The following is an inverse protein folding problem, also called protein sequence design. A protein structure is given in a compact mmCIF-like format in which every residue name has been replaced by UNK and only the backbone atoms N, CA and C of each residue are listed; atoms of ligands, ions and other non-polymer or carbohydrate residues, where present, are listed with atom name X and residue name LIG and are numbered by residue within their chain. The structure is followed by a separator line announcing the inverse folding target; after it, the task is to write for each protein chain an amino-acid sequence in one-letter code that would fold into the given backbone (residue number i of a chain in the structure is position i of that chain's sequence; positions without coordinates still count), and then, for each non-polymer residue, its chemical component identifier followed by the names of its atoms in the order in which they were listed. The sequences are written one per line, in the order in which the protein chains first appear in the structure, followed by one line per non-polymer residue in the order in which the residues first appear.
data_IF_244298093316
#
_entry.id   IF_244298093316
#
_cell.length_a   1.000
_cell.length_b   1.000
_cell.length_c   1.000
_cell.angle_alpha   90.00
_cell.angle_beta   90.00
_cell.angle_gamma   90.00
#
_symmetry.space_group_name_H-M   'P 1'
#
loop_
_entity.id
_entity.type
_entity.pdbx_description
1 polymer ?
#
# COMPACT_ATOMS: atom_id res chain seq x y z
N UNK A 1 23.44 -7.48 43.57
CA UNK A 1 23.26 -7.58 41.64
C UNK A 1 21.93 -6.90 41.07
N UNK A 2 21.92 -6.26 40.39
CA UNK A 2 20.87 -5.81 39.12
C UNK A 2 20.65 -6.16 38.27
N UNK A 3 19.25 -6.19 37.25
CA UNK A 3 18.68 -6.88 36.22
C UNK A 3 19.39 -5.88 34.69
N UNK A 4 19.49 -6.12 34.14
CA UNK A 4 19.76 -5.26 32.86
C UNK A 4 18.27 -4.97 32.35
N UNK A 5 18.24 -3.47 31.86
CA UNK A 5 16.69 -3.16 31.49
C UNK A 5 16.51 -3.23 29.93
N UNK A 6 17.71 -3.82 29.37
CA UNK A 6 17.43 -3.95 27.93
C UNK A 6 16.93 -5.69 27.57
N UNK A 7 17.82 -6.69 28.83
CA UNK A 7 17.17 -7.99 28.22
C UNK A 7 16.65 -8.54 29.49
N UNK A 8 16.35 -8.27 30.84
CA UNK A 8 16.14 -8.79 31.59
C UNK A 8 17.19 -10.14 32.75
N UNK A 9 18.54 -10.43 32.57
CA UNK A 9 19.56 -11.31 32.85
C UNK A 9 20.20 -10.30 34.08
N UNK A 10 20.44 -10.94 35.11
CA UNK A 10 20.57 -10.41 36.20
C UNK A 10 22.54 -10.36 35.82
N UNK A 11 23.06 -9.19 36.22
CA UNK A 11 24.46 -8.37 36.18
C UNK A 11 24.95 -8.15 36.93
N UNK A 12 26.49 -8.15 37.37
CA UNK A 12 26.96 -7.17 38.33
C UNK A 12 26.60 -5.68 38.72
N UNK A 13 26.45 -4.83 39.62
CA UNK A 13 26.26 -4.22 39.70
C UNK A 13 27.16 -2.50 39.72
N UNK A 14 28.26 -3.13 39.07
CA UNK A 14 29.47 -2.13 38.59
C UNK A 14 29.89 -2.19 37.23
N UNK A 15 28.66 -3.08 36.11
CA UNK A 15 29.43 -3.32 34.48
C UNK A 15 28.57 -2.15 33.77
N UNK A 16 29.44 -1.41 33.17
CA UNK A 16 28.90 -0.09 32.50
C UNK A 16 27.80 -0.92 31.19
N UNK A 17 28.36 -2.21 30.78
CA UNK A 17 27.22 -2.33 29.64
C UNK A 17 27.40 -4.20 30.08
N UNK A 18 25.90 -4.63 29.70
CA UNK A 18 25.58 -5.96 29.42
C UNK A 18 26.34 -6.55 28.84
N UNK A 19 27.09 -8.02 29.42
CA UNK A 19 27.63 -8.72 28.99
C UNK A 19 26.48 -9.77 27.85
N UNK A 20 25.50 -9.73 28.36
CA UNK A 20 24.71 -10.88 27.32
C UNK A 20 24.27 -9.93 26.54
N UNK A 21 23.51 -8.67 26.45
CA UNK A 21 22.90 -7.88 25.03
C UNK A 21 23.47 -6.81 24.19
N UNK A 22 24.54 -6.30 24.82
CA UNK A 22 25.55 -5.26 25.09
C UNK A 22 25.23 -3.69 25.34
N UNK A 23 24.01 -3.42 26.07
CA UNK A 23 23.30 -3.26 26.72
C UNK A 23 23.52 -1.64 27.84
N UNK A 24 24.00 -0.59 27.19
CA UNK A 24 24.48 0.35 28.52
C UNK A 24 23.68 0.12 29.58
N UNK A 25 24.34 0.48 30.87
CA UNK A 25 23.65 0.08 32.22
C UNK A 25 23.79 1.59 33.30
N UNK A 26 23.99 2.49 32.39
CA UNK A 26 24.37 3.91 33.34
C UNK A 26 22.83 3.89 34.04
N UNK A 27 23.48 4.28 35.58
CA UNK A 27 22.49 4.91 36.38
C UNK A 27 22.21 5.89 36.45
N UNK A 28 21.01 6.43 36.25
CA UNK A 28 20.21 7.82 36.56
C UNK A 28 20.68 8.40 37.63
N UNK A 29 21.26 8.75 37.97
CA UNK A 29 21.68 9.52 39.46
C UNK A 29 20.44 10.41 39.58
N UNK A 30 19.81 10.86 40.15
CA UNK A 30 18.60 11.59 40.22
C UNK A 30 19.20 13.17 41.02
N UNK A 31 19.23 14.33 40.05
CA UNK A 31 19.29 15.62 40.42
C UNK A 31 18.37 15.93 40.05
N UNK A 32 17.54 16.57 41.09
CA UNK A 32 16.47 17.73 40.50
C UNK A 32 16.93 18.93 40.71
N UNK A 33 17.48 19.63 39.25
CA UNK A 33 17.03 21.18 39.29
C UNK A 33 16.66 21.28 37.56
N UNK A 34 15.28 22.12 37.47
CA UNK A 34 14.81 22.56 36.36
C UNK A 34 15.39 23.15 35.64
N UNK A 35 15.83 22.88 34.26
CA UNK A 35 15.95 24.07 33.14
C UNK A 35 14.87 23.17 31.87
N UNK A 36 14.15 23.86 31.29
CA UNK A 36 13.54 23.08 29.97
C UNK A 36 15.00 23.05 29.22
N UNK A 37 15.61 22.76 28.91
CA UNK A 37 16.43 22.09 27.98
C UNK A 37 15.56 21.19 26.18
N UNK A 38 15.01 21.92 25.65
CA UNK A 38 14.22 21.92 24.41
C UNK A 38 15.63 20.70 23.73
N UNK A 39 15.04 19.23 24.34
CA UNK A 39 15.67 17.51 23.58
C UNK A 39 15.57 18.27 21.97
N UNK A 40 16.25 18.56 21.19
CA UNK A 40 16.38 18.48 20.08
C UNK A 40 17.20 17.21 19.81
N UNK A 41 16.30 16.53 19.38
CA UNK A 41 17.00 14.44 19.03
C UNK A 41 17.73 15.01 18.54
N UNK A 42 19.00 14.51 18.14
CA UNK A 42 19.62 14.28 16.78
C UNK A 42 19.82 13.33 17.13
N UNK A 43 18.62 12.50 16.04
CA UNK A 43 18.36 11.79 14.82
C UNK A 43 20.25 11.36 14.17
N UNK A 44 20.87 10.31 15.07
CA UNK A 44 21.73 10.46 14.40
C UNK A 44 21.60 8.94 13.81
N UNK A 45 21.12 9.58 12.27
CA UNK A 45 20.83 8.35 11.47
C UNK A 45 22.24 7.47 10.93
N UNK A 46 22.21 6.21 11.66
CA UNK A 46 23.05 5.47 10.90
C UNK A 46 23.21 5.07 10.05
N UNK A 47 24.30 5.64 9.18
CA UNK A 47 24.49 5.29 8.43
C UNK A 47 24.54 3.76 7.72
N UNK A 48 24.96 2.82 7.95
CA UNK A 48 24.60 1.42 7.66
C UNK A 48 22.99 1.46 7.57
N UNK A 49 22.35 1.39 8.72
CA UNK A 49 20.63 1.45 7.95
C UNK A 49 20.56 2.04 6.67
N UNK A 50 21.00 3.63 6.11
CA UNK A 50 20.64 4.32 4.78
C UNK A 50 21.28 3.73 3.95
N UNK A 51 22.51 2.45 3.73
CA UNK A 51 22.87 1.52 2.95
C UNK A 51 21.65 0.57 2.83
N UNK A 52 21.45 -0.01 3.69
CA UNK A 52 20.80 -1.22 3.43
C UNK A 52 19.32 -0.66 3.11
N UNK A 53 18.71 0.17 3.12
CA UNK A 53 17.43 0.75 2.77
C UNK A 53 17.81 1.12 0.83
N UNK A 54 18.65 1.68 0.88
CA UNK A 54 19.03 2.06 -0.62
C UNK A 54 19.29 0.85 -0.81
N UNK A 55 20.43 -0.04 -0.48
CA UNK A 55 19.90 -1.44 -1.61
C UNK A 55 19.01 -2.46 -1.51
N UNK A 56 18.06 -2.00 -0.71
CA UNK A 56 17.12 -2.59 -0.76
C UNK A 56 15.72 -2.04 -2.01
N UNK A 57 15.31 -1.00 -1.86
CA UNK A 57 15.38 0.09 -3.10
C UNK A 57 15.45 -0.29 -4.51
N UNK A 58 17.16 -0.20 -4.57
CA UNK A 58 17.55 -0.51 -6.00
C UNK A 58 17.08 -1.90 -6.52
N UNK A 59 17.03 -3.11 -5.40
CA UNK A 59 16.42 -4.54 -6.09
C UNK A 59 15.31 -4.08 -6.12
N UNK A 60 14.44 -3.65 -5.66
CA UNK A 60 13.01 -2.85 -5.81
C UNK A 60 12.64 -2.91 -7.29
N UNK A 61 13.62 -1.76 -7.48
CA UNK A 61 13.33 -0.94 -9.14
C UNK A 61 13.47 -2.05 -10.16
N UNK A 62 15.22 -2.74 -10.01
CA UNK A 62 15.12 -3.68 -10.95
C UNK A 62 14.21 -5.11 -11.08
N UNK A 63 13.79 -5.24 -9.81
CA UNK A 63 12.76 -6.10 -9.82
C UNK A 63 11.02 -6.54 -10.75
N UNK A 64 10.90 -4.60 -10.70
CA UNK A 64 9.63 -4.06 -11.33
C UNK A 64 10.49 -4.28 -12.64
N UNK A 65 11.80 -3.50 -12.91
CA UNK A 65 12.28 -4.16 -14.36
C UNK A 65 12.39 -5.08 -15.19
N UNK A 66 12.64 -5.76 -14.43
CA UNK A 66 12.80 -7.55 -14.40
C UNK A 66 11.23 -8.18 -14.71
N UNK A 67 10.31 -7.81 -14.13
CA UNK A 67 9.07 -8.59 -14.04
C UNK A 67 8.02 -7.87 -15.74
N UNK A 68 8.61 -6.39 -15.50
CA UNK A 68 8.01 -6.04 -17.16
C UNK A 68 8.86 -6.11 -18.32
N UNK A 69 9.70 -6.36 -18.26
CA UNK A 69 10.10 -7.88 -19.55
C UNK A 69 9.76 -9.05 -19.58
N UNK A 70 9.57 -10.05 -18.55
CA UNK A 70 9.15 -11.17 -18.05
C UNK A 70 8.62 -11.14 -16.97
N UNK A 71 7.08 -11.42 -16.99
CA UNK A 71 5.75 -11.17 -15.98
C UNK A 71 5.59 -12.57 -15.27
N UNK A 72 6.14 -12.09 -14.52
CA UNK A 72 5.70 -14.34 -13.73
C UNK A 72 4.81 -14.38 -13.07
N UNK A 73 4.25 -15.38 -14.15
CA UNK A 73 2.28 -15.58 -13.74
C UNK A 73 2.71 -17.00 -13.16
N UNK A 74 1.85 -17.12 -12.38
CA UNK A 74 1.52 -18.64 -11.47
C UNK A 74 2.46 -19.26 -10.85
N UNK A 75 3.99 -18.58 -10.38
CA UNK A 75 5.27 -18.92 -10.28
C UNK A 75 5.43 -18.62 -8.69
N UNK A 76 6.21 -19.47 -7.51
CA UNK A 76 6.49 -18.80 -6.19
C UNK A 76 7.66 -18.17 -6.85
N UNK A 77 8.14 -16.48 -6.60
CA UNK A 77 9.13 -16.12 -6.44
C UNK A 77 9.50 -15.98 -5.21
N UNK A 78 10.95 -16.11 -4.81
CA UNK A 78 11.89 -16.13 -3.87
C UNK A 78 11.55 -14.83 -2.86
N UNK A 79 10.98 -13.85 -3.43
CA UNK A 79 11.21 -13.03 -3.00
C UNK A 79 9.35 -12.21 -2.51
N UNK A 80 8.37 -12.99 -2.04
CA UNK A 80 7.00 -12.38 -2.28
C UNK A 80 6.90 -11.38 -1.21
N UNK A 81 7.88 -10.08 -0.61
CA UNK A 81 7.69 -9.66 0.40
C UNK A 81 7.42 -8.17 -0.94
N UNK A 82 7.76 -8.52 -2.38
CA UNK A 82 7.68 -7.16 -2.96
C UNK A 82 6.46 -6.94 -3.65
N UNK A 83 5.35 -8.13 -3.89
CA UNK A 83 4.08 -7.95 -3.95
C UNK A 83 3.44 -7.10 -3.41
N UNK A 84 3.77 -7.24 -2.05
CA UNK A 84 3.07 -6.53 -1.18
C UNK A 84 3.45 -5.14 -1.11
N UNK A 85 5.01 -4.63 -1.00
CA UNK A 85 5.36 -3.67 -1.64
C UNK A 85 4.80 -2.78 -2.78
N UNK A 86 4.45 -3.52 -3.95
CA UNK A 86 3.84 -3.04 -5.34
C UNK A 86 2.63 -2.62 -5.11
N UNK A 87 1.31 -3.67 -4.18
CA UNK A 87 0.53 -3.45 -3.69
C UNK A 87 0.32 -2.04 -2.67
N UNK A 88 1.09 -2.15 -2.04
CA UNK A 88 1.09 -0.36 -0.87
C UNK A 88 1.47 0.76 -2.26
N UNK A 89 2.51 0.71 -2.43
CA UNK A 89 2.89 1.65 -3.47
C UNK A 89 1.41 2.28 -4.51
N UNK A 90 1.22 1.17 -5.34
CA UNK A 90 0.23 1.53 -6.33
C UNK A 90 -0.95 1.81 -5.50
N UNK A 91 -1.63 1.68 -4.30
CA UNK A 91 -2.67 1.90 -3.69
C UNK A 91 -2.64 3.42 -3.22
N UNK A 92 -1.26 3.89 -2.62
CA UNK A 92 -0.86 5.43 -2.12
C UNK A 92 -0.68 6.26 -3.43
N UNK A 93 -0.31 5.65 -4.29
CA UNK A 93 -0.18 6.52 -5.61
C UNK A 93 -1.43 6.90 -6.45
N UNK A 94 -2.15 5.73 -6.35
CA UNK A 94 -3.20 5.78 -7.22
C UNK A 94 -4.52 7.29 -6.38
N UNK A 95 -4.25 6.91 -5.10
CA UNK A 95 -5.23 7.61 -3.95
C UNK A 95 -4.82 9.14 -3.90
N UNK A 96 -3.13 8.92 -3.81
CA UNK A 96 -2.83 10.22 -4.00
C UNK A 96 -3.20 10.90 -5.32
N UNK A 97 -3.06 10.52 -6.35
CA UNK A 97 -3.19 10.92 -7.69
C UNK A 97 -4.70 11.79 -7.98
N UNK A 98 -5.96 10.82 -7.80
CA UNK A 98 -7.05 11.19 -7.90
C UNK A 98 -7.27 12.86 -6.97
N UNK A 99 -7.05 11.84 -5.13
CA UNK A 99 -7.26 13.08 -4.19
C UNK A 99 -6.75 14.82 -4.86
N UNK A 100 -5.39 14.62 -5.54
CA UNK A 100 -4.97 15.56 -6.13
C UNK A 100 -5.64 16.22 -7.37
N UNK A 101 -5.56 15.36 -8.28
CA UNK A 101 -6.62 15.77 -9.27
C UNK A 101 -8.05 16.42 -9.20
N UNK A 102 -8.89 16.16 -8.07
CA UNK A 102 -10.17 16.37 -7.42
C UNK A 102 -9.62 17.54 -6.72
N UNK A 103 -8.71 17.34 -5.69
CA UNK A 103 -8.08 18.39 -5.00
C UNK A 103 -8.39 19.71 -5.46
N UNK A 104 -7.60 19.57 -6.68
CA UNK A 104 -6.81 21.25 -7.27
C UNK A 104 -8.09 21.60 -8.04
N UNK A 105 -9.19 21.28 -7.99
CA UNK A 105 -10.40 22.06 -9.13
C UNK A 105 -11.54 22.57 -8.01
N UNK A 106 -11.04 22.27 -6.21
CA UNK A 106 -12.18 22.77 -5.86
C UNK A 106 -11.55 23.44 -4.33
N UNK A 107 -10.44 23.13 -3.44
CA UNK A 107 -9.74 23.43 -2.81
C UNK A 107 -8.14 22.86 -2.39
N UNK A 108 -7.20 23.49 -1.97
CA UNK A 108 -5.97 22.79 -1.18
C UNK A 108 -6.25 22.08 -0.27
N UNK A 109 -6.83 22.20 0.77
CA UNK A 109 -7.30 21.45 1.99
C UNK A 109 -7.95 19.99 1.61
N UNK A 110 -8.73 20.17 0.64
CA UNK A 110 -9.59 18.98 -0.02
C UNK A 110 -8.54 18.07 -0.32
N UNK A 111 -7.65 18.12 -1.49
CA UNK A 111 -6.54 17.45 -1.23
C UNK A 111 -6.32 15.78 -0.47
N UNK A 112 -6.04 16.41 0.79
CA UNK A 112 -5.80 15.03 1.88
C UNK A 112 -6.51 14.54 2.61
N UNK A 113 -8.45 15.66 2.86
CA UNK A 113 -9.24 14.71 2.90
C UNK A 113 -9.78 13.94 2.46
N UNK A 114 -9.44 14.22 1.17
CA UNK A 114 -10.54 12.64 0.29
C UNK A 114 -8.88 11.61 0.26
N UNK A 115 -7.66 12.04 0.54
CA UNK A 115 -7.16 10.93 0.60
C UNK A 115 -7.03 9.93 1.25
N UNK A 116 -7.29 10.10 2.52
CA UNK A 116 -7.62 9.06 2.99
C UNK A 116 -8.43 7.87 3.09
N UNK A 117 -9.98 8.28 3.14
CA UNK A 117 -11.00 7.67 2.67
C UNK A 117 -10.30 6.74 1.09
N UNK A 118 -9.75 7.71 0.08
CA UNK A 118 -9.63 7.12 -1.26
C UNK A 118 -8.64 5.64 -1.01
N UNK A 119 -7.66 6.21 0.04
CA UNK A 119 -6.55 5.19 0.33
C UNK A 119 -6.93 3.91 0.91
N UNK A 120 -7.70 3.78 1.68
CA UNK A 120 -8.95 3.31 2.39
C UNK A 120 -9.64 1.92 1.38
N UNK A 121 -10.42 2.98 0.46
CA UNK A 121 -11.09 2.15 -0.28
C UNK A 121 -10.51 1.63 -1.43
N UNK A 122 -9.36 1.87 -1.63
CA UNK A 122 -8.35 1.04 -2.73
C UNK A 122 -7.92 -0.20 -2.28
N UNK A 123 -6.76 -0.02 -0.63
CA UNK A 123 -6.57 -0.78 0.20
C UNK A 123 -7.64 -2.07 0.20
N UNK A 124 -8.76 -1.71 0.54
CA UNK A 124 -9.57 -2.67 1.30
C UNK A 124 -10.26 -3.51 0.05
N UNK A 125 -10.49 -2.96 -0.90
CA UNK A 125 -11.24 -2.96 -2.07
C UNK A 125 -10.08 -4.11 -2.73
N UNK A 126 -8.72 -3.69 -3.37
CA UNK A 126 -8.37 -4.21 -3.98
C UNK A 126 -7.59 -5.85 -2.77
N UNK A 127 -7.27 -5.64 -1.56
CA UNK A 127 -7.24 -7.18 -0.86
C UNK A 127 -8.38 -7.89 -0.93
N UNK A 128 -9.68 -7.95 -1.48
CA UNK A 128 -10.61 -8.99 -1.79
C UNK A 128 -10.05 -9.55 -2.82
N UNK A 129 -9.52 -8.82 -3.74
CA UNK A 129 -8.97 -9.93 -5.14
C UNK A 129 -7.36 -10.96 -4.42
N UNK A 130 -7.03 -10.34 -3.47
CA UNK A 130 -5.64 -11.25 -2.57
C UNK A 130 -6.47 -12.47 -2.10
N UNK A 131 -7.53 -12.21 -1.14
CA UNK A 131 -8.45 -13.04 -0.31
C UNK A 131 -8.81 -13.95 -1.39
N UNK A 132 -9.67 -13.51 -2.06
CA UNK A 132 -9.95 -14.57 -3.85
C UNK A 132 -9.18 -15.83 -4.13
N UNK A 133 -7.87 -14.91 -4.60
CA UNK A 133 -6.85 -15.99 -5.20
C UNK A 133 -6.31 -16.91 -4.18
N UNK A 134 -6.29 -16.37 -2.78
CA UNK A 134 -5.82 -17.17 -1.44
C UNK A 134 -6.43 -18.02 -1.72
N UNK A 135 -7.74 -17.82 -1.21
CA UNK A 135 -9.05 -18.52 -0.83
C UNK A 135 -9.36 -20.48 -1.74
N UNK A 136 -9.49 -20.06 -3.28
CA UNK A 136 -9.28 -20.49 -4.12
C UNK A 136 -8.12 -21.20 -4.70
N UNK A 137 -7.19 -20.88 -4.42
CA UNK A 137 -5.80 -21.48 -4.40
C UNK A 137 -5.17 -22.88 -3.34
N UNK A 138 -6.08 -22.07 -1.93
CA UNK A 138 -5.48 -23.37 -0.84
C UNK A 138 -6.45 -24.34 -0.68
N UNK A 139 -7.93 -23.44 -0.75
CA UNK A 139 -9.21 -24.53 -0.53
C UNK A 139 -9.68 -25.36 -1.89
N UNK A 140 -9.33 -24.85 -2.94
CA UNK A 140 -10.29 -25.09 -4.09
C UNK A 140 -8.96 -25.95 -5.32
N UNK A 141 -8.14 -25.35 -5.51
CA UNK A 141 -6.49 -26.10 -6.01
C UNK A 141 -6.09 -26.59 -5.33
N UNK A 142 -6.01 -26.80 -3.98
CA UNK A 142 -4.81 -27.19 -2.99
C UNK A 142 -3.47 -27.41 -3.36
N UNK A 143 -3.46 -25.77 -3.70
CA UNK A 143 -2.57 -25.41 -3.60
C UNK A 143 -1.82 -24.82 -2.22
N UNK A 144 -0.62 -25.13 -2.07
CA UNK A 144 0.11 -24.36 -0.63
C UNK A 144 0.43 -23.13 -0.58
N UNK A 145 -0.21 -21.94 -1.01
CA UNK A 145 0.48 -20.56 -1.01
C UNK A 145 0.24 -19.58 0.53
N UNK A 146 1.02 -19.06 0.83
CA UNK A 146 1.01 -18.18 2.04
C UNK A 146 0.54 -16.72 1.23
N UNK A 147 -0.15 -15.99 2.61
CA UNK A 147 -0.56 -15.23 1.90
C UNK A 147 0.24 -13.77 1.03
N UNK A 148 1.44 -13.88 1.62
CA UNK A 148 2.75 -12.93 1.13
C UNK A 148 3.06 -13.51 -0.65
N UNK A 149 2.76 -14.71 -0.74
CA UNK A 149 3.18 -15.14 -1.88
C UNK A 149 2.05 -14.63 -2.88
N UNK A 150 0.71 -14.95 -2.91
CA UNK A 150 -0.46 -14.32 -3.28
C UNK A 150 -0.58 -13.18 -3.51
N UNK A 151 -0.09 -11.67 -2.73
CA UNK A 151 0.68 -10.49 -2.52
C UNK A 151 1.81 -10.70 -4.13
N UNK A 152 2.76 -11.37 -4.12
CA UNK A 152 3.33 -11.33 -5.27
C UNK A 152 2.86 -12.27 -6.61
N UNK A 153 2.37 -13.07 -6.61
CA UNK A 153 1.18 -13.83 -7.55
C UNK A 153 0.20 -12.58 -8.20
N UNK A 154 0.04 -11.71 -7.57
CA UNK A 154 -1.23 -10.74 -8.49
C UNK A 154 -0.19 -9.39 -8.44
N UNK A 155 0.24 -9.01 -7.84
CA UNK A 155 1.29 -7.74 -8.19
C UNK A 155 2.32 -7.92 -8.79
N UNK A 156 3.01 -8.69 -8.78
CA UNK A 156 4.60 -9.30 -9.46
C UNK A 156 4.17 -8.48 -11.36
N UNK A 157 3.37 -9.23 -11.62
CA UNK A 157 3.00 -9.10 -13.25
C UNK A 157 2.31 -7.51 -13.63
N UNK A 158 1.88 -6.99 -12.79
CA UNK A 158 1.54 -5.45 -12.90
C UNK A 158 2.55 -4.63 -12.53
N UNK A 159 3.61 -4.64 -12.43
CA UNK A 159 4.49 -3.93 -12.32
C UNK A 159 5.06 -2.60 -13.23
N UNK A 160 4.19 -2.75 -14.48
CA UNK A 160 3.84 -1.85 -15.56
C UNK A 160 3.08 -0.79 -14.81
N UNK A 161 2.39 -1.14 -14.18
CA UNK A 161 1.19 -0.22 -13.41
C UNK A 161 1.73 0.92 -12.60
N UNK A 162 3.02 0.73 -11.68
CA UNK A 162 3.80 1.61 -11.16
C UNK A 162 3.94 2.64 -11.61
N UNK A 163 4.59 2.22 -12.74
CA UNK A 163 5.05 3.87 -14.08
C UNK A 163 3.80 4.26 -14.19
N UNK A 164 2.79 3.75 -14.26
CA UNK A 164 1.45 4.38 -14.51
C UNK A 164 1.26 5.01 -14.00
N UNK A 165 0.86 4.86 -12.35
CA UNK A 165 0.53 5.18 -11.42
C UNK A 165 1.08 6.49 -11.22
N UNK A 166 2.91 6.67 -11.36
CA UNK A 166 3.96 7.46 -11.27
C UNK A 166 3.26 8.37 -12.27
N UNK A 167 3.08 8.27 -13.39
CA UNK A 167 2.99 9.20 -14.79
C UNK A 167 1.33 9.80 -14.30
N UNK A 168 0.43 8.73 -13.56
CA UNK A 168 -1.03 9.70 -13.37
C UNK A 168 -0.50 10.56 -12.41
N UNK A 169 0.52 10.23 -11.24
CA UNK A 169 0.37 11.05 -10.42
C UNK A 169 0.95 12.82 -10.99
N UNK A 170 2.19 12.42 -11.90
CA UNK A 170 2.97 13.59 -12.88
C UNK A 170 1.84 14.48 -13.25
N UNK A 171 0.86 14.23 -14.01
CA UNK A 171 -0.35 14.04 -14.69
C UNK A 171 -1.52 14.87 -13.61
N UNK A 172 -1.52 14.40 -12.82
CA UNK A 172 -2.17 15.29 -11.74
C UNK A 172 -2.05 16.44 -11.27
N UNK A 173 -0.57 17.07 -11.17
CA UNK A 173 -0.45 18.39 -10.90
C UNK A 173 -0.53 19.16 -11.99
N UNK A 174 0.48 18.51 -13.50
CA UNK A 174 -0.05 19.26 -14.58
C UNK A 174 -1.23 19.42 -15.35
N UNK A 175 -2.72 18.74 -15.27
CA UNK A 175 -3.79 18.86 -15.39
C UNK A 175 -4.47 19.84 -15.44
N UNK A 176 -5.09 20.50 -16.82
CA UNK A 176 -5.41 21.19 -17.28
C UNK A 176 -6.45 20.97 -17.51
N UNK A 177 -7.96 20.97 -18.39
CA UNK A 177 -8.93 20.68 -18.30
C UNK A 177 -8.58 19.64 -19.85
N UNK A 178 -7.52 20.16 -20.11
CA UNK A 178 -6.94 18.98 -22.01
C UNK A 178 -6.34 17.69 -21.35
N UNK A 179 -5.56 17.41 -20.23
CA UNK A 179 -4.96 16.36 -19.87
C UNK A 179 -5.99 15.86 -19.07
N UNK A 180 -6.84 15.74 -18.65
CA UNK A 180 -8.00 15.45 -18.00
C UNK A 180 -8.27 13.60 -18.69
N UNK A 181 -8.92 13.30 -19.65
CA UNK A 181 -8.77 12.15 -20.22
C UNK A 181 -7.48 11.28 -20.38
N UNK A 182 -6.46 12.12 -20.55
CA UNK A 182 -5.10 11.40 -20.38
C UNK A 182 -4.57 10.25 -18.71
N UNK A 183 -4.97 11.28 -17.75
CA UNK A 183 -5.17 10.90 -16.57
C UNK A 183 -6.11 9.55 -16.45
N UNK A 184 -7.49 9.67 -17.25
CA UNK A 184 -8.62 8.62 -16.45
C UNK A 184 -7.87 7.58 -17.83
N UNK A 185 -7.27 7.59 -18.80
CA UNK A 185 -6.52 6.79 -19.36
C UNK A 185 -5.56 5.86 -18.78
N UNK A 186 -4.73 6.34 -18.29
CA UNK A 186 -4.20 5.57 -17.10
C UNK A 186 -4.89 4.89 -16.13
N UNK A 187 -5.51 5.47 -15.49
CA UNK A 187 -6.22 5.18 -14.48
C UNK A 187 -6.96 3.70 -14.84
N UNK A 188 -7.71 3.72 -15.78
CA UNK A 188 -8.51 2.86 -16.63
C UNK A 188 -7.24 1.62 -17.18
N UNK A 189 -6.48 1.93 -17.94
CA UNK A 189 -4.91 0.99 -17.65
C UNK A 189 -4.63 0.50 -16.33
N UNK A 190 -4.13 0.77 -15.70
CA UNK A 190 -4.03 0.41 -13.96
C UNK A 190 -5.25 -0.72 -13.95
N UNK A 191 -6.28 -0.06 -13.57
CA UNK A 191 -7.81 -1.43 -13.17
C UNK A 191 -7.36 -2.22 -14.28
N UNK A 192 -7.59 -2.08 -15.32
CA UNK A 192 -7.20 -3.57 -15.77
C UNK A 192 -6.41 -3.89 -16.03
N UNK A 193 -4.57 -3.92 -15.98
CA UNK A 193 -3.50 -4.98 -15.59
C UNK A 193 -4.62 -5.60 -14.44
N UNK A 194 -4.21 -4.99 -13.03
CA UNK A 194 -4.88 -5.25 -12.01
C UNK A 194 -6.03 -6.24 -12.01
N UNK A 195 -6.99 -6.22 -13.44
CA UNK A 195 -8.41 -7.40 -13.48
C UNK A 195 -7.44 -8.50 -13.94
N UNK A 196 -6.31 -8.22 -15.46
CA UNK A 196 -6.00 -8.92 -15.94
C UNK A 196 -5.21 -9.85 -15.33
N UNK A 197 -4.43 -9.65 -14.46
CA UNK A 197 -3.70 -10.53 -13.57
C UNK A 197 -4.05 -11.24 -12.57
N UNK A 198 -5.60 -11.14 -11.93
CA UNK A 198 -6.26 -11.43 -10.83
C UNK A 198 -6.65 -12.85 -12.02
N UNK A 199 -7.08 -12.55 -13.24
CA UNK A 199 -7.60 -13.05 -14.06
C UNK A 199 -6.86 -14.50 -14.71
N UNK A 200 -5.64 -14.29 -15.07
CA UNK A 200 -4.27 -15.01 -15.87
C UNK A 200 -3.84 -15.80 -14.49
N UNK A 201 -3.96 -15.14 -13.17
CA UNK A 201 -3.18 -15.61 -11.91
C UNK A 201 -4.74 -17.28 -11.60
N UNK A 202 -5.41 -16.60 -11.69
CA UNK A 202 -6.79 -18.13 -11.31
C UNK A 202 -6.36 -18.98 -12.62
N UNK A 203 -6.33 -18.43 -14.02
CA UNK A 203 -6.26 -19.63 -14.86
C UNK A 203 -5.18 -20.43 -14.73
N UNK A 204 -3.89 -19.65 -14.77
CA UNK A 204 -2.71 -20.96 -14.34
C UNK A 204 -2.42 -21.22 -13.61
N UNK A 205 -3.21 -21.46 -12.45
CA UNK A 205 -2.79 -22.32 -10.95
C UNK A 205 -2.93 -23.97 -11.66
N UNK A 206 -1.67 -24.51 -11.43
CA UNK A 206 -2.10 -25.88 -11.94
C UNK A 206 -2.66 -26.76 -11.78
N UNK A 207 -3.61 -27.29 -12.06
CA UNK A 207 -4.93 -28.07 -11.35
C UNK A 207 -4.76 -29.00 -10.90
N UNK A 208 -4.51 -29.47 -9.71
CA UNK A 208 -4.49 -31.09 -9.24
C UNK A 208 -5.85 -31.67 -9.76
N UNK A 209 -6.91 -31.29 -10.00
CA UNK A 209 -7.98 -32.06 -10.29
C UNK A 209 -7.95 -32.03 -11.31
N UNK A 210 -7.98 -33.39 -12.39
CA UNK A 210 -8.37 -33.13 -13.74
C UNK A 210 -10.18 -33.04 -13.79
N UNK A 211 -11.06 -33.21 -13.29
CA UNK A 211 -12.28 -33.50 -13.44
C UNK A 211 -13.06 -31.72 -12.91
N UNK A 212 -12.36 -30.57 -12.50
CA UNK A 212 -12.92 -29.39 -12.14
C UNK A 212 -12.67 -28.41 -13.57
N UNK A 213 -13.49 -28.39 -14.31
CA UNK A 213 -13.38 -26.85 -15.32
C UNK A 213 -13.03 -26.04 -14.71
N UNK A 214 -11.93 -25.07 -15.78
CA UNK A 214 -11.23 -23.82 -15.17
C UNK A 214 -11.90 -22.59 -15.31
N UNK A 215 -12.72 -22.55 -15.95
CA UNK A 215 -13.48 -21.73 -16.90
C UNK A 215 -14.75 -21.08 -15.59
N UNK A 216 -15.58 -22.19 -15.71
CA UNK A 216 -16.54 -22.06 -13.75
C UNK A 216 -16.01 -21.44 -13.13
N UNK A 217 -14.76 -21.76 -12.45
CA UNK A 217 -14.02 -22.13 -11.42
C UNK A 217 -13.34 -20.01 -11.43
N UNK A 218 -13.09 -19.71 -12.46
CA UNK A 218 -12.71 -18.32 -12.79
C UNK A 218 -13.67 -17.42 -12.66
N UNK A 219 -15.32 -17.84 -13.20
CA UNK A 219 -16.10 -16.81 -13.62
C UNK A 219 -17.22 -17.09 -12.10
N UNK A 220 -16.82 -17.99 -11.03
CA UNK A 220 -17.15 -17.87 -10.24
C UNK A 220 -16.93 -17.12 -8.99
N UNK A 221 -15.23 -17.54 -8.97
CA UNK A 221 -14.35 -16.11 -8.02
C UNK A 221 -14.51 -14.73 -9.03
N UNK A 222 -14.69 -14.49 -10.39
CA UNK A 222 -14.94 -13.25 -10.53
C UNK A 222 -16.37 -12.63 -10.09
N UNK A 223 -16.85 -13.23 -10.13
CA UNK A 223 -18.72 -13.01 -9.15
C UNK A 223 -18.47 -12.59 -7.65
N UNK A 224 -18.11 -13.36 -7.18
CA UNK A 224 -17.89 -13.72 -5.92
C UNK A 224 -16.85 -12.45 -5.21
N UNK A 225 -15.34 -11.99 -6.58
CA UNK A 225 -15.07 -11.27 -6.29
C UNK A 225 -15.90 -9.58 -6.27
N UNK A 226 -16.59 -9.61 -7.27
CA UNK A 226 -17.17 -8.58 -7.63
C UNK A 226 -18.74 -8.25 -6.53
N UNK A 227 -19.00 -9.20 -5.50
CA UNK A 227 -20.15 -8.74 -4.78
C UNK A 227 -19.10 -8.46 -3.60
N UNK A 228 -18.11 -8.64 -3.77
CA UNK A 228 -17.19 -8.67 -2.53
C UNK A 228 -16.90 -7.27 -2.17
N UNK A 229 -16.06 -6.51 -3.20
CA UNK A 229 -16.16 -5.34 -3.94
C UNK A 229 -17.32 -4.26 -4.13
N UNK A 230 -18.40 -4.64 -4.35
CA UNK A 230 -19.62 -4.08 -4.45
C UNK A 230 -19.95 -3.90 -2.65
N UNK A 231 -19.85 -5.00 -1.94
CA UNK A 231 -20.08 -4.76 0.05
C UNK A 231 -19.33 -3.66 0.49
N UNK A 232 -17.61 -4.29 -0.15
CA UNK A 232 -17.07 -2.71 0.33
C UNK A 232 -16.94 -1.48 -0.17
N UNK A 233 -17.66 -1.24 -1.39
CA UNK A 233 -17.94 0.18 -1.83
C UNK A 233 -19.17 0.61 -1.26
N UNK A 234 -20.11 -0.48 -0.88
CA UNK A 234 -21.49 0.13 -0.14
C UNK A 234 -21.15 0.29 1.40
N UNK A 235 -20.02 -0.06 2.26
CA UNK A 235 -19.69 0.01 3.23
C UNK A 235 -18.46 1.24 3.62
N UNK A 236 -18.00 1.54 2.90
CA UNK A 236 -16.97 2.74 2.48
C UNK A 236 -17.59 3.91 1.79
N UNK A 237 -18.54 3.61 0.99
CA UNK A 237 -19.02 4.86 0.33
C UNK A 237 -19.78 6.45 0.93
N UNK A 238 -20.19 5.68 2.54
CA UNK A 238 -20.53 6.82 3.42
C UNK A 238 -19.35 7.68 3.85
N UNK A 239 -18.19 7.22 4.11
CA UNK A 239 -16.74 8.03 4.28
C UNK A 239 -16.81 8.72 3.24
N UNK A 240 -16.77 8.18 2.12
CA UNK A 240 -16.20 9.09 0.93
C UNK A 240 -17.56 10.04 0.30
N UNK A 241 -18.51 9.67 0.65
CA UNK A 241 -19.98 10.32 0.40
C UNK A 241 -19.78 11.73 1.73
N UNK A 242 -19.96 11.38 2.87
CA UNK A 242 -19.47 12.45 3.96
C UNK A 242 -18.49 13.34 3.44
N UNK A 243 -17.09 13.70 2.81
CA UNK A 243 -16.11 13.64 2.66
C UNK A 243 -16.27 14.78 1.05
N UNK A 244 -17.24 14.25 0.32
CA UNK A 244 -18.08 15.21 -0.77
C UNK A 244 -18.88 15.84 -0.61
N UNK A 245 -19.83 15.65 0.95
CA UNK A 245 -20.72 16.37 1.22
C UNK A 245 -20.02 17.69 1.74
N UNK A 246 -19.24 17.79 2.55
CA UNK A 246 -18.29 18.33 3.00
C UNK A 246 -17.68 19.54 2.04
N UNK A 247 -17.09 18.89 1.01
CA UNK A 247 -17.00 19.68 -0.06
C UNK A 247 -17.90 20.98 -1.01
N UNK A 248 -18.49 19.84 -0.94
CA UNK A 248 -20.17 20.70 -1.99
C UNK A 248 -20.75 21.96 -0.66
N UNK A 249 -20.74 21.93 0.49
CA UNK A 249 -20.69 22.75 1.38
C UNK A 249 -20.28 24.24 1.12
N UNK A 250 -18.30 23.40 1.21
CA UNK A 250 -17.37 24.86 1.14
C UNK A 250 -17.51 25.49 -0.33
N UNK A 251 -17.75 24.38 -1.18
CA UNK A 251 -17.85 25.41 -2.29
C UNK A 251 -19.59 26.44 -2.84
N UNK A 252 -20.42 26.13 -2.00
CA UNK A 252 -21.69 26.90 -2.21
C UNK A 252 -21.07 28.17 -1.36
N UNK A 253 -21.00 27.93 0.13
CA UNK A 253 -20.31 28.98 1.02
C UNK A 253 -19.30 29.90 0.33
N UNK A 254 -18.07 29.16 -0.38
CA UNK A 254 -17.72 30.15 -1.74
C UNK A 254 -17.99 31.01 -2.35
N UNK A 255 -18.52 30.02 -3.01
CA UNK A 255 -19.56 30.90 -4.39
C UNK A 255 -20.47 32.41 -3.98
N UNK A 256 -21.57 31.60 -2.40
CA UNK A 256 -22.60 32.88 -2.01
C UNK A 256 -21.52 33.68 -1.54
N UNK A 257 -20.20 33.51 -0.91
CA UNK A 257 -19.31 34.77 0.06
C UNK A 257 -19.40 35.70 -0.82
N UNK A 258 -18.37 35.43 -2.66
CA UNK A 258 -18.32 35.89 -3.29
C UNK A 258 -19.25 36.72 -3.80
N UNK A 259 -20.55 36.59 -4.13
CA UNK A 259 -21.58 37.15 -4.74
C UNK A 259 -22.21 38.21 -4.37
N UNK A 260 -22.05 38.26 -2.73
CA UNK A 260 -23.11 39.17 -1.63
C UNK A 260 -21.75 40.35 -1.34
N UNK A 261 -20.28 40.45 -1.64
CA UNK A 261 -19.04 41.42 -1.30
C UNK A 261 -18.69 42.11 -2.30
#
# INVERSE_FOLDING_TARGET
MKFCMHCGKEVKEQVKFCPFCGGDQKEVSATTSGEESVATSRITIDQESINQLADKGKNYFAYINKNIRNPILGASNQNGYFGVVTYLLLNVLIALSISHALGKNFSSTFSLELFLPLLLLFLVGQFVNVVAVYLLSNKIFKVRLNLVDTFERIYGPISLAIYGAIIMLALSFISTYGFSMLFVLFLVLIFFLISVSFVANLWRTENLSPNKNRFYWTIGALILAGIAHLIVNLLLSDMIGASIAHLFEEIIDSIFSSMFY
#
